data_IF_020027337995
#
_entry.id   IF_020027337995
#
_cell.length_a   1.000
_cell.length_b   1.000
_cell.length_c   1.000
_cell.angle_alpha   90.00
_cell.angle_beta   90.00
_cell.angle_gamma   90.00
#
_symmetry.space_group_name_H-M   'P 1'
#
loop_
_entity.id
_entity.type
_entity.pdbx_description
1 polymer ?
#
# COMPACT_ATOMS: atom_id res chain seq x y z
N UNK A 1 13.56 -42.87 44.99
CA UNK A 1 14.41 -44.29 44.67
C UNK A 1 15.72 -44.71 45.36
N UNK A 2 16.36 -43.02 45.66
CA UNK A 2 17.89 -43.22 46.55
C UNK A 2 17.56 -43.21 48.09
N UNK A 3 16.23 -42.87 48.41
CA UNK A 3 15.93 -43.11 49.85
C UNK A 3 15.33 -44.58 50.30
N UNK A 4 15.29 -44.99 49.00
CA UNK A 4 13.96 -46.26 49.19
C UNK A 4 15.21 -47.59 49.08
N UNK A 5 16.70 -47.26 48.97
CA UNK A 5 17.60 -48.36 48.73
C UNK A 5 17.83 -48.62 47.82
N UNK A 6 17.00 -48.10 46.82
CA UNK A 6 17.54 -49.11 45.33
C UNK A 6 18.31 -49.09 44.29
N UNK A 7 19.13 -50.28 43.93
CA UNK A 7 20.24 -50.17 43.27
C UNK A 7 21.03 -49.27 42.46
N UNK A 8 22.29 -49.01 42.91
CA UNK A 8 22.80 -47.64 42.27
C UNK A 8 22.76 -47.87 40.84
N UNK A 9 22.33 -49.08 39.75
CA UNK A 9 22.69 -48.94 38.35
C UNK A 9 21.24 -48.66 38.25
N UNK A 10 20.13 -48.06 39.05
CA UNK A 10 18.66 -47.88 38.85
C UNK A 10 18.48 -46.16 38.81
N UNK A 11 19.18 -45.89 40.18
CA UNK A 11 19.22 -44.97 40.05
C UNK A 11 20.12 -44.07 39.19
N UNK A 12 21.52 -44.50 38.41
CA UNK A 12 22.02 -44.19 37.95
C UNK A 12 21.01 -43.86 36.12
N UNK A 13 20.42 -44.88 36.09
CA UNK A 13 19.70 -44.60 34.91
C UNK A 13 18.36 -44.00 34.59
N UNK A 14 17.63 -43.91 36.36
CA UNK A 14 16.70 -42.51 36.62
C UNK A 14 17.16 -41.22 36.59
N UNK A 15 18.71 -40.98 36.89
CA UNK A 15 19.47 -39.31 36.76
C UNK A 15 19.39 -39.02 35.52
N UNK A 16 20.09 -40.34 34.45
CA UNK A 16 19.90 -40.11 33.28
C UNK A 16 18.85 -39.62 32.26
N UNK A 17 17.81 -40.47 32.81
CA UNK A 17 16.30 -39.87 31.83
C UNK A 17 15.88 -38.52 32.40
N UNK A 18 16.14 -38.26 33.75
CA UNK A 18 15.66 -37.13 34.24
C UNK A 18 16.63 -35.46 33.48
N UNK A 19 17.81 -36.45 33.32
CA UNK A 19 18.67 -35.55 32.41
C UNK A 19 18.34 -34.95 31.40
N UNK A 20 17.90 -35.88 30.32
CA UNK A 20 17.54 -36.53 28.96
C UNK A 20 16.19 -35.53 28.75
N UNK A 21 15.31 -35.68 30.11
CA UNK A 21 14.20 -34.83 29.69
C UNK A 21 14.72 -33.56 30.21
N UNK A 22 15.28 -32.92 31.19
CA UNK A 22 15.34 -31.55 31.13
C UNK A 22 16.37 -31.03 29.73
N UNK A 23 16.99 -31.66 29.20
CA UNK A 23 17.70 -31.42 27.67
C UNK A 23 16.66 -31.21 27.34
N UNK A 24 15.72 -31.63 27.04
CA UNK A 24 14.70 -32.04 25.63
C UNK A 24 13.73 -30.49 26.53
N UNK A 25 13.31 -29.92 27.22
CA UNK A 25 12.87 -29.15 27.72
C UNK A 25 12.98 -27.40 27.53
N UNK A 26 14.77 -28.03 27.42
CA UNK A 26 15.80 -26.56 27.20
C UNK A 26 15.91 -26.54 25.65
N UNK A 27 15.76 -27.63 24.72
CA UNK A 27 16.11 -27.64 23.44
C UNK A 27 16.34 -28.90 23.01
N UNK A 28 14.60 -29.24 22.87
CA UNK A 28 14.03 -30.67 22.23
C UNK A 28 14.86 -30.90 20.92
N UNK A 29 15.91 -32.79 20.98
CA UNK A 29 15.90 -32.94 19.76
C UNK A 29 17.66 -32.09 19.17
N UNK A 30 18.68 -31.53 20.09
CA UNK A 30 19.67 -31.34 20.14
C UNK A 30 20.89 -32.15 20.24
N UNK A 31 20.01 -33.40 21.21
CA UNK A 31 21.06 -34.10 21.48
C UNK A 31 20.52 -35.84 21.15
N UNK A 32 20.20 -36.44 20.13
CA UNK A 32 19.64 -37.71 20.10
C UNK A 32 18.51 -37.04 19.57
N UNK A 33 17.55 -38.56 19.21
CA UNK A 33 16.21 -38.16 18.90
C UNK A 33 15.07 -36.99 19.74
N UNK A 34 13.97 -36.54 18.68
CA UNK A 34 13.59 -35.31 20.21
C UNK A 34 12.80 -36.43 20.19
N UNK A 35 11.86 -36.14 21.77
CA UNK A 35 11.00 -36.11 22.71
C UNK A 35 9.52 -35.81 21.73
N UNK A 36 8.69 -36.98 21.63
CA UNK A 36 7.62 -36.34 20.53
C UNK A 36 6.45 -37.01 21.84
N UNK A 37 5.12 -36.56 21.24
CA UNK A 37 3.48 -36.23 22.02
C UNK A 37 3.14 -38.01 21.11
N UNK A 38 2.05 -38.01 21.73
CA UNK A 38 0.95 -39.19 21.32
C UNK A 38 0.81 -38.80 19.91
N UNK A 39 1.18 -38.02 19.05
CA UNK A 39 0.87 -38.01 17.53
C UNK A 39 2.58 -37.90 17.00
N UNK A 40 3.37 -38.52 17.26
CA UNK A 40 4.60 -38.51 16.77
C UNK A 40 5.34 -37.36 16.43
N UNK A 41 4.45 -35.87 17.33
CA UNK A 41 5.33 -34.84 16.60
C UNK A 41 6.03 -34.48 17.82
N UNK A 42 7.42 -33.57 17.36
CA UNK A 42 8.17 -32.89 18.36
C UNK A 42 7.73 -31.92 19.19
N UNK A 43 8.03 -32.14 20.19
CA UNK A 43 7.08 -31.65 22.08
C UNK A 43 8.21 -30.15 21.53
N UNK A 44 7.30 -28.88 21.73
CA UNK A 44 7.92 -27.48 21.79
C UNK A 44 8.76 -27.40 23.01
N UNK A 45 10.38 -27.17 22.40
CA UNK A 45 11.04 -26.78 24.09
C UNK A 45 11.35 -25.46 24.39
N UNK A 46 11.81 -24.73 25.30
CA UNK A 46 11.88 -23.31 25.50
C UNK A 46 12.73 -23.17 24.25
N UNK A 47 13.98 -23.21 23.89
CA UNK A 47 14.41 -22.82 22.78
C UNK A 47 13.41 -22.40 21.31
N UNK A 48 12.53 -23.77 21.37
CA UNK A 48 11.73 -23.50 20.26
C UNK A 48 11.17 -21.95 20.17
N UNK A 49 10.46 -21.65 21.33
CA UNK A 49 10.01 -20.23 21.88
C UNK A 49 10.46 -19.28 20.97
N UNK A 50 12.05 -19.60 20.97
CA UNK A 50 12.77 -18.13 20.83
C UNK A 50 12.95 -18.27 19.26
N UNK A 51 13.15 -19.52 18.87
CA UNK A 51 13.93 -20.13 17.22
C UNK A 51 13.02 -19.66 16.07
N UNK A 52 13.33 -19.45 15.11
CA UNK A 52 12.56 -19.63 13.49
C UNK A 52 11.95 -18.07 13.74
N UNK A 53 10.78 -18.56 12.52
CA UNK A 53 9.75 -17.34 12.00
C UNK A 53 8.92 -17.17 13.09
N UNK A 54 7.92 -18.02 13.71
CA UNK A 54 7.13 -17.87 15.22
C UNK A 54 8.11 -17.65 15.87
N UNK A 55 9.22 -17.65 16.03
CA UNK A 55 9.59 -17.41 17.81
C UNK A 55 9.84 -15.85 18.04
N UNK A 56 9.81 -15.40 19.61
CA UNK A 56 9.88 -14.14 20.14
C UNK A 56 10.78 -13.13 19.43
N UNK A 57 11.82 -13.60 19.23
CA UNK A 57 12.71 -13.05 18.35
C UNK A 57 12.49 -12.08 17.42
N UNK A 58 11.83 -12.97 16.10
CA UNK A 58 11.31 -13.01 14.68
C UNK A 58 9.98 -11.83 14.89
N UNK A 59 8.94 -12.80 15.84
CA UNK A 59 7.47 -11.91 15.66
C UNK A 59 7.26 -11.22 16.59
N UNK A 60 7.60 -10.86 17.72
CA UNK A 60 7.29 -9.95 18.81
C UNK A 60 8.47 -8.83 18.84
N UNK A 61 9.79 -9.20 18.77
CA UNK A 61 10.71 -8.09 18.93
C UNK A 61 11.26 -7.54 18.05
N UNK A 62 11.88 -8.02 16.99
CA UNK A 62 12.10 -7.51 15.34
C UNK A 62 11.07 -6.85 14.64
N UNK A 63 9.98 -7.35 14.92
CA UNK A 63 9.00 -6.56 14.28
C UNK A 63 7.47 -7.08 15.19
N UNK A 64 6.47 -5.99 15.24
CA UNK A 64 5.36 -6.22 15.86
C UNK A 64 4.18 -5.64 15.23
N UNK A 65 3.32 -6.40 15.46
CA UNK A 65 2.17 -5.62 14.79
C UNK A 65 1.81 -4.56 15.15
N UNK A 66 1.39 -3.49 14.31
CA UNK A 66 1.11 -1.83 14.54
C UNK A 66 -0.69 -1.81 14.31
N UNK A 67 -1.03 -1.06 14.89
CA UNK A 67 -2.15 -0.06 15.14
C UNK A 67 -2.60 0.62 13.45
N UNK A 68 -3.49 1.24 13.59
CA UNK A 68 -3.47 2.77 12.15
C UNK A 68 -2.59 1.83 11.34
N UNK A 69 -3.07 0.64 10.54
CA UNK A 69 -2.96 -0.01 9.35
C UNK A 69 -3.71 -1.11 8.83
N UNK A 70 -3.58 -1.17 7.97
CA UNK A 70 -4.92 -2.07 6.77
C UNK A 70 -4.04 -2.73 6.12
N UNK A 71 -5.12 -3.61 4.93
CA UNK A 71 -4.57 -4.53 4.20
C UNK A 71 -5.21 -4.32 2.65
N UNK A 72 -5.31 -3.91 1.49
CA UNK A 72 -6.51 -4.62 0.69
C UNK A 72 -5.60 -4.60 -0.64
N UNK A 73 -6.27 -5.43 -1.84
CA UNK A 73 -6.02 -5.53 -2.95
C UNK A 73 -5.76 -4.59 -3.76
N UNK A 74 -4.75 -4.11 -4.49
CA UNK A 74 -4.81 -2.91 -5.55
C UNK A 74 -4.85 -3.61 -6.91
N UNK A 75 -5.87 -2.00 -6.67
CA UNK A 75 -6.15 -2.02 -8.64
C UNK A 75 -5.69 -0.82 -9.75
N UNK A 76 -5.39 -0.64 -10.71
CA UNK A 76 -4.71 0.60 -11.57
C UNK A 76 -5.81 1.89 -10.80
N UNK A 77 -5.47 2.71 -10.92
CA UNK A 77 -5.76 4.44 -10.39
C UNK A 77 -4.96 5.63 -11.50
N UNK A 78 -5.49 5.24 -13.04
CA UNK A 78 -4.64 6.11 -14.24
C UNK A 78 -5.45 7.84 -13.81
N UNK A 79 -5.98 8.16 -13.45
CA UNK A 79 -6.98 9.06 -12.74
C UNK A 79 -5.85 10.20 -11.77
N UNK A 80 -5.61 9.27 -11.16
CA UNK A 80 -4.73 9.59 -9.78
C UNK A 80 -3.59 10.34 -10.67
N UNK A 81 -2.81 11.33 -9.67
CA UNK A 81 -1.66 11.89 -9.35
C UNK A 81 -0.77 11.34 -8.98
N UNK A 82 0.13 11.92 -9.31
CA UNK A 82 1.98 10.45 -9.25
C UNK A 82 2.15 10.65 -7.69
N UNK A 83 1.25 11.36 -6.63
CA UNK A 83 1.12 11.99 -5.25
C UNK A 83 0.21 11.15 -4.81
N UNK A 84 -1.09 10.95 -5.31
CA UNK A 84 -2.08 10.37 -4.90
C UNK A 84 -2.01 8.58 -5.05
N UNK A 85 -3.06 8.50 -4.12
CA UNK A 85 -3.59 7.09 -4.06
C UNK A 85 -5.55 6.85 -3.52
N UNK A 86 -5.88 6.13 -4.06
CA UNK A 86 -6.91 6.00 -3.91
C UNK A 86 -7.51 5.16 -2.52
N UNK A 87 -8.04 5.49 -1.38
CA UNK A 87 -8.57 4.61 -0.56
C UNK A 87 -9.52 4.05 -0.51
N UNK A 88 -9.97 3.07 -0.31
CA UNK A 88 -11.41 2.72 0.33
C UNK A 88 -12.22 3.49 1.66
N UNK A 89 -13.14 3.98 1.66
CA UNK A 89 -13.82 5.08 2.52
C UNK A 89 -13.84 4.06 3.61
N UNK A 90 -14.25 2.79 3.73
CA UNK A 90 -14.81 1.89 4.68
C UNK A 90 -13.39 2.26 5.28
N UNK A 91 -11.83 1.95 4.63
CA UNK A 91 -10.98 1.67 5.23
C UNK A 91 -10.04 2.71 5.74
N UNK A 92 -10.43 4.39 5.33
CA UNK A 92 -10.16 5.77 5.17
C UNK A 92 -10.81 6.02 6.37
N UNK A 93 -12.12 5.07 7.04
CA UNK A 93 -13.25 5.98 8.06
C UNK A 93 -12.35 4.67 9.32
N UNK A 94 -11.92 3.99 9.47
CA UNK A 94 -11.33 2.95 10.38
C UNK A 94 -10.32 3.72 10.75
N UNK A 95 -9.46 3.53 9.39
CA UNK A 95 -7.75 4.37 9.70
C UNK A 95 -7.75 6.20 10.64
N UNK A 96 -8.94 6.62 10.27
CA UNK A 96 -8.50 8.16 10.56
C UNK A 96 -9.87 7.71 11.56
N UNK A 97 -10.35 7.26 12.67
CA UNK A 97 -11.32 7.35 13.47
C UNK A 97 -10.73 8.08 14.65
N UNK A 98 -10.18 8.32 14.98
CA UNK A 98 -9.85 9.00 16.24
C UNK A 98 -9.80 10.53 15.62
N UNK A 99 -9.13 11.02 14.51
CA UNK A 99 -9.15 12.30 13.98
C UNK A 99 -10.55 12.68 13.09
N UNK A 100 -11.16 11.79 12.96
CA UNK A 100 -13.04 12.16 12.74
C UNK A 100 -13.63 12.16 14.07
N UNK A 101 -13.52 11.30 15.06
CA UNK A 101 -14.30 11.94 16.36
C UNK A 101 -13.97 13.24 16.59
N UNK A 102 -12.37 13.01 16.53
CA UNK A 102 -11.89 15.28 16.93
C UNK A 102 -12.64 16.03 16.38
N UNK A 103 -12.23 15.82 15.16
CA UNK A 103 -13.15 17.18 14.43
C UNK A 103 -14.30 17.18 14.34
N UNK A 104 -15.41 16.28 14.38
CA UNK A 104 -16.88 15.92 15.40
C UNK A 104 -17.10 16.72 16.35
N UNK A 105 -16.16 16.41 17.41
CA UNK A 105 -16.11 17.36 18.58
C UNK A 105 -16.02 19.00 18.46
N UNK A 106 -14.99 19.33 18.12
CA UNK A 106 -14.38 20.74 17.33
C UNK A 106 -15.06 21.28 16.72
N UNK A 107 -15.75 20.59 15.97
CA UNK A 107 -16.85 21.46 15.16
C UNK A 107 -18.46 21.57 15.93
N UNK A 108 -18.40 20.89 17.11
CA UNK A 108 -19.50 20.69 18.15
C UNK A 108 -20.94 20.20 17.72
N UNK A 109 -20.83 19.32 16.36
CA UNK A 109 -21.83 18.16 16.02
C UNK A 109 -21.80 16.99 17.02
N UNK A 110 -21.02 16.49 17.89
CA UNK A 110 -21.44 15.49 18.87
C UNK A 110 -20.62 16.19 19.82
N UNK A 111 -21.66 16.16 21.03
CA UNK A 111 -21.37 17.11 22.03
C UNK A 111 -20.52 16.22 23.19
N UNK A 112 -19.54 14.43 22.89
CA UNK A 112 -18.89 14.24 23.35
C UNK A 112 -18.28 13.07 22.61
N UNK A 113 -17.19 12.70 22.86
CA UNK A 113 -16.38 11.54 22.34
C UNK A 113 -17.26 10.15 22.55
N UNK A 114 -18.14 9.87 23.51
CA UNK A 114 -19.16 8.51 22.65
C UNK A 114 -20.05 8.98 21.92
N UNK A 115 -20.63 10.59 21.87
CA UNK A 115 -21.65 10.54 20.52
C UNK A 115 -21.04 10.52 19.79
N UNK A 116 -20.10 10.88 19.20
CA UNK A 116 -18.89 10.57 18.19
C UNK A 116 -18.57 9.57 17.84
N UNK A 117 -18.32 8.67 18.88
CA UNK A 117 -18.21 7.21 18.25
C UNK A 117 -19.62 6.71 17.88
N UNK A 118 -20.70 7.03 18.26
CA UNK A 118 -21.70 6.21 17.71
C UNK A 118 -22.23 6.78 16.39
N UNK A 119 -21.94 7.82 15.95
CA UNK A 119 -22.14 8.45 14.74
C UNK A 119 -21.07 8.23 13.76
N UNK A 120 -20.03 7.61 14.33
CA UNK A 120 -18.96 7.36 12.93
C UNK A 120 -19.69 5.67 13.32
N UNK A 121 -19.41 4.91 14.13
CA UNK A 121 -20.71 3.32 14.06
C UNK A 121 -21.95 3.12 12.82
N UNK A 122 -22.72 4.30 13.07
CA UNK A 122 -23.41 4.15 12.35
C UNK A 122 -22.76 5.05 10.76
N UNK A 123 -21.93 5.11 10.08
CA UNK A 123 -21.79 6.50 9.70
C UNK A 123 -22.63 7.26 8.90
N UNK A 124 -22.85 8.22 9.44
CA UNK A 124 -23.48 9.48 9.16
C UNK A 124 -23.37 10.24 8.29
N UNK A 125 -24.02 10.99 7.72
CA UNK A 125 -23.45 12.07 6.35
C UNK A 125 -22.06 12.94 6.68
N UNK A 126 -22.72 13.28 7.97
CA UNK A 126 -21.75 14.39 8.37
C UNK A 126 -20.11 13.90 8.73
N UNK A 127 -20.03 12.45 9.06
CA UNK A 127 -19.05 11.68 9.16
C UNK A 127 -18.36 11.90 7.85
N UNK A 128 -18.87 11.79 7.01
CA UNK A 128 -18.09 11.68 5.38
C UNK A 128 -17.41 13.74 5.76
N UNK A 129 -18.19 13.86 5.20
CA UNK A 129 -17.56 15.64 5.27
C UNK A 129 -16.20 15.87 6.10
N UNK A 130 -16.70 15.54 7.88
CA UNK A 130 -15.49 15.41 8.24
C UNK A 130 -14.19 14.77 8.26
N UNK A 131 -14.40 13.50 7.61
CA UNK A 131 -13.48 12.18 6.81
C UNK A 131 -12.59 13.22 5.87
N UNK A 132 -13.68 13.87 5.05
CA UNK A 132 -12.74 14.24 3.71
C UNK A 132 -12.09 15.31 4.02
N UNK A 133 -12.33 16.24 4.72
CA UNK A 133 -11.33 17.49 5.49
C UNK A 133 -10.12 16.78 6.26
N UNK A 134 -10.15 15.92 7.17
CA UNK A 134 -9.39 15.18 8.01
C UNK A 134 -8.23 14.40 6.93
N UNK A 135 -8.94 14.19 5.84
CA UNK A 135 -7.99 13.41 5.12
C UNK A 135 -7.26 14.40 4.02
N UNK A 136 -7.59 15.78 4.36
CA UNK A 136 -6.64 16.69 3.03
C UNK A 136 -5.40 17.22 3.52
N UNK A 137 -4.34 16.91 3.21
CA UNK A 137 -3.25 17.24 3.67
C UNK A 137 -2.91 15.84 4.84
N UNK A 138 -3.06 15.04 5.35
CA UNK A 138 -2.34 13.87 6.23
C UNK A 138 -2.23 12.48 5.00
N UNK A 139 -0.74 12.17 4.97
CA UNK A 139 -0.54 11.59 3.99
C UNK A 139 -0.61 9.92 4.76
N UNK A 140 -0.77 8.96 3.55
CA UNK A 140 -0.43 7.31 4.33
C UNK A 140 0.58 6.94 3.39
N UNK A 141 1.12 6.18 4.57
CA UNK A 141 2.48 5.04 3.82
C UNK A 141 1.51 3.85 3.16
N UNK A 142 1.88 3.48 1.38
CA UNK A 142 1.79 2.42 1.72
C UNK A 142 3.02 1.18 1.15
N UNK A 143 2.92 0.05 1.59
CA UNK A 143 4.38 -1.33 1.21
C UNK A 143 3.37 -2.23 0.76
N UNK A 144 4.12 -2.67 -0.24
CA UNK A 144 3.83 -3.95 -0.62
C UNK A 144 5.39 -4.97 -0.28
N UNK A 145 4.82 -6.00 0.20
CA UNK A 145 5.75 -7.24 0.39
C UNK A 145 6.11 -8.10 -0.23
N UNK A 146 7.64 -8.62 -0.62
CA UNK A 146 8.63 -8.29 -0.11
C UNK A 146 9.10 -6.39 0.20
N UNK A 147 9.51 -6.00 0.66
CA UNK A 147 10.37 -4.53 0.90
C UNK A 147 11.58 -4.74 0.35
N UNK A 148 12.08 -5.02 -0.69
CA UNK A 148 13.31 -4.69 -1.07
C UNK A 148 14.44 -3.72 -1.16
N UNK A 149 13.54 -2.81 -1.04
CA UNK A 149 14.74 -1.39 -1.08
C UNK A 149 13.67 -0.54 -0.50
N UNK A 150 14.30 0.71 -0.21
CA UNK A 150 13.38 1.93 0.19
C UNK A 150 12.53 2.49 -0.32
N UNK A 151 12.29 2.33 -1.57
CA UNK A 151 10.90 2.83 -2.67
C UNK A 151 9.88 1.52 -2.90
N UNK A 152 10.08 0.17 -1.77
CA UNK A 152 8.74 -0.50 -1.01
C UNK A 152 8.14 0.33 -0.70
N UNK A 153 8.05 1.48 0.28
CA UNK A 153 6.76 2.29 1.69
C UNK A 153 7.55 3.83 0.68
N UNK A 154 5.72 3.75 0.13
CA UNK A 154 6.35 5.40 -0.23
C UNK A 154 4.79 5.82 0.46
N UNK A 155 4.93 7.29 0.68
CA UNK A 155 4.11 8.23 0.93
C UNK A 155 3.25 8.89 0.12
N UNK A 156 1.72 8.83 0.46
CA UNK A 156 0.55 9.22 -0.93
C UNK A 156 -0.22 9.95 -0.18
N UNK A 157 -0.83 11.46 -0.72
CA UNK A 157 -1.71 11.86 -0.74
C UNK A 157 -3.28 10.77 -0.58
N UNK A 158 -4.17 10.26 0.08
CA UNK A 158 -4.97 9.66 -0.17
C UNK A 158 -6.09 10.44 -0.56
N UNK A 159 -7.16 9.86 -1.58
CA UNK A 159 -8.12 10.19 -2.17
C UNK A 159 -9.40 8.94 -1.80
N UNK A 160 -10.13 9.35 -1.14
CA UNK A 160 -11.27 8.64 -0.99
C UNK A 160 -11.78 7.95 -2.39
N UNK A 161 -11.95 7.02 -2.30
CA UNK A 161 -12.83 6.14 -3.36
C UNK A 161 -13.87 4.93 -3.21
N UNK A 162 -15.11 4.77 -4.37
CA UNK A 162 -15.68 3.58 -3.78
C UNK A 162 -15.38 2.44 -3.96
N UNK A 163 -15.56 1.57 -3.44
CA UNK A 163 -15.38 -0.04 -3.45
C UNK A 163 -14.42 -0.51 -2.02
N UNK A 164 -13.51 -1.62 -2.46
CA UNK A 164 -13.16 -2.12 -1.37
C UNK A 164 -11.39 -2.31 -1.75
N UNK A 165 -11.00 -1.90 -2.98
CA UNK A 165 -9.55 -1.62 -3.55
C UNK A 165 -8.95 -0.43 -3.17
N UNK A 166 -7.38 -0.65 -3.25
CA UNK A 166 -6.86 0.42 -3.33
C UNK A 166 -6.52 0.69 -4.81
N UNK A 167 -6.59 2.26 -4.88
CA UNK A 167 -6.23 2.69 -6.40
C UNK A 167 -4.57 3.37 -5.93
N UNK A 168 -4.36 2.51 -7.38
CA UNK A 168 -2.38 3.52 -7.21
C UNK A 168 -2.45 3.52 -8.73
N UNK A 169 -1.33 4.85 -8.42
CA UNK A 169 -1.18 5.60 -10.26
C UNK A 169 -0.56 4.33 -10.63
N UNK A 170 -0.24 4.08 -12.13
CA UNK A 170 0.20 3.01 -12.74
C UNK A 170 1.98 3.12 -12.94
N UNK A 171 2.68 4.55 -12.97
CA UNK A 171 4.13 4.51 -12.35
C UNK A 171 4.35 4.08 -11.40
N UNK A 172 3.77 4.34 -10.64
CA UNK A 172 4.29 3.93 -9.18
C UNK A 172 4.32 2.00 -8.92
N UNK A 173 3.68 1.57 -9.85
CA UNK A 173 4.55 0.27 -9.61
C UNK A 173 5.37 -0.12 -10.22
N UNK A 174 6.17 0.19 -10.48
CA UNK A 174 7.66 -0.45 -11.25
C UNK A 174 8.35 -0.12 -9.65
N UNK A 175 8.16 1.17 -9.01
CA UNK A 175 8.93 1.17 -7.33
C UNK A 175 8.41 -0.09 -6.55
N UNK A 176 7.43 -0.45 -6.49
CA UNK A 176 6.81 -1.45 -5.71
C UNK A 176 7.16 -3.21 -6.57
N UNK A 177 7.42 -3.10 -7.49
CA UNK A 177 7.22 -4.36 -8.01
C UNK A 177 6.05 -4.66 -7.91
N UNK A 178 4.98 -4.05 -8.13
CA UNK A 178 3.45 -4.25 -8.33
C UNK A 178 2.50 -4.83 -9.19
N UNK A 179 2.12 -5.66 -9.62
CA UNK A 179 1.21 -6.00 -10.67
C UNK A 179 -0.53 -6.09 -9.82
N UNK A 180 -1.53 -6.15 -10.69
CA UNK A 180 -2.77 -5.88 -11.08
C UNK A 180 -3.56 -7.08 -10.95
N UNK A 181 -2.90 -8.00 -10.53
CA UNK A 181 -3.27 -9.87 -10.71
C UNK A 181 -3.73 -10.27 -9.46
N UNK A 182 -3.48 -9.38 -8.42
CA UNK A 182 -4.77 -9.48 -7.36
C UNK A 182 -3.80 -9.73 -6.09
N UNK A 183 -2.52 -8.74 -5.92
CA UNK A 183 -1.46 -8.11 -5.24
C UNK A 183 -1.73 -6.96 -4.37
N UNK A 184 -1.74 -7.09 -2.77
CA UNK A 184 -2.31 -6.69 -2.01
C UNK A 184 -1.35 -5.79 -1.44
N UNK A 185 -1.87 -4.42 -0.79
CA UNK A 185 -0.49 -3.64 -0.27
C UNK A 185 -1.44 -2.91 1.14
N UNK A 186 -0.20 -3.16 2.01
CA UNK A 186 -0.79 -2.94 3.37
C UNK A 186 -0.56 -1.15 3.58
N UNK A 187 -1.58 -0.47 3.73
CA UNK A 187 -1.75 0.80 4.22
C UNK A 187 -1.23 1.54 5.75
N UNK A 188 -0.51 2.26 6.20
CA UNK A 188 -0.19 2.94 7.60
C UNK A 188 -0.36 4.28 7.29
N UNK A 189 -0.72 4.44 8.84
CA UNK A 189 -1.30 6.01 8.93
C UNK A 189 -0.48 6.69 10.16
N UNK A 190 0.61 7.42 9.61
CA UNK A 190 1.47 8.29 10.62
C UNK A 190 0.61 9.27 11.70
N UNK A 191 0.96 9.00 12.82
CA UNK A 191 0.29 9.58 13.69
C UNK A 191 0.48 11.17 14.50
N UNK A 192 2.30 11.03 14.50
CA UNK A 192 2.97 12.25 14.87
C UNK A 192 2.82 13.58 13.74
N UNK A 193 3.00 14.91 14.04
CA UNK A 193 2.93 16.03 13.27
C UNK A 193 4.36 15.67 12.45
N UNK A 194 5.79 15.20 13.31
CA UNK A 194 6.83 14.81 12.88
C UNK A 194 7.12 13.85 11.62
N UNK A 195 6.15 12.70 12.10
CA UNK A 195 6.17 12.09 11.33
C UNK A 195 5.60 12.08 9.55
N UNK A 196 4.30 13.05 10.03
CA UNK A 196 3.87 13.20 8.81
C UNK A 196 4.56 14.24 8.29
N UNK A 197 5.10 15.31 8.78
CA UNK A 197 6.42 15.90 8.25
C UNK A 197 7.20 14.96 7.41
N UNK A 198 7.86 14.10 8.01
CA UNK A 198 9.13 13.29 7.24
C UNK A 198 8.41 12.57 5.98
N UNK A 199 7.03 11.76 6.54
CA UNK A 199 6.34 11.13 5.57
C UNK A 199 6.19 12.48 3.78
N UNK A 200 5.95 13.66 4.41
CA UNK A 200 5.78 14.53 3.23
C UNK A 200 7.26 14.69 2.22
N UNK A 201 8.26 14.92 3.17
CA UNK A 201 9.75 15.78 2.95
C UNK A 201 10.35 14.56 2.54
N UNK A 202 10.53 13.17 3.07
CA UNK A 202 11.62 12.10 2.37
C UNK A 202 10.85 11.06 1.76
N UNK A 203 9.38 10.70 2.10
CA UNK A 203 9.09 9.66 1.25
C UNK A 203 7.45 9.77 0.33
N UNK A 204 7.50 11.13 0.16
CA UNK A 204 6.46 11.14 -0.94
C UNK A 204 6.77 10.51 -2.09
N UNK A 205 5.76 9.87 -3.11
CA UNK A 205 6.46 9.42 -4.27
C UNK A 205 6.58 10.46 -5.28
N UNK A 206 6.34 11.42 -5.52
CA UNK A 206 7.01 12.61 -6.07
C UNK A 206 8.21 13.08 -5.63
N UNK A 207 8.31 13.03 -4.89
CA UNK A 207 10.16 12.92 -4.45
C UNK A 207 11.20 12.08 -4.96
N UNK A 208 10.29 10.74 -4.67
CA UNK A 208 10.97 9.66 -5.64
C UNK A 208 11.53 8.77 -6.71
N UNK A 209 11.46 10.29 -7.48
CA UNK A 209 11.24 9.68 -8.63
C UNK A 209 12.75 8.76 -9.58
N UNK A 210 14.01 9.02 -8.57
CA UNK A 210 15.53 8.05 -9.03
C UNK A 210 15.62 7.22 -8.63
N UNK A 211 16.48 6.30 -8.63
CA UNK A 211 16.45 4.77 -7.94
C UNK A 211 17.60 5.00 -7.27
N UNK A 212 17.70 4.76 -5.92
CA UNK A 212 19.00 4.67 -5.01
C UNK A 212 20.16 4.04 -5.37
N UNK A 213 20.46 3.43 -6.57
CA UNK A 213 20.98 2.34 -6.71
C UNK A 213 22.05 2.72 -7.96
N UNK A 214 21.70 3.88 -9.04
CA UNK A 214 22.28 3.72 -10.20
C UNK A 214 21.44 5.34 -10.56
N UNK A 215 20.69 5.65 -9.70
CA UNK A 215 20.20 7.29 -10.09
C UNK A 215 19.40 7.16 -11.93
N UNK A 216 19.07 6.31 -11.95
CA UNK A 216 18.06 6.52 -12.92
C UNK A 216 16.31 6.76 -12.73
N UNK A 217 15.48 7.15 -13.60
CA UNK A 217 14.33 6.93 -13.53
C UNK A 217 13.86 6.18 -13.14
N UNK A 218 12.46 5.73 -12.00
CA UNK A 218 12.08 4.59 -11.91
C UNK A 218 10.84 4.83 -12.56
N UNK A 219 10.17 6.04 -12.44
CA UNK A 219 8.53 6.04 -13.30
C UNK A 219 8.86 6.38 -14.27
N UNK A 220 8.96 5.16 -15.12
CA UNK A 220 9.35 5.03 -16.69
C UNK A 220 7.59 4.53 -17.58
N UNK A 221 7.61 4.95 -18.41
CA UNK A 221 6.26 4.23 -19.07
C UNK A 221 6.90 2.51 -19.01
N UNK A 222 5.86 1.62 -18.85
CA UNK A 222 5.79 -0.14 -18.93
C UNK A 222 5.55 -0.09 -20.75
N UNK A 223 5.69 -1.42 -21.26
CA UNK A 223 5.49 -1.84 -22.49
C UNK A 223 3.90 -1.40 -22.57
N UNK A 224 2.94 -2.01 -22.15
CA UNK A 224 1.53 -1.93 -22.27
C UNK A 224 1.35 -0.23 -22.58
N UNK A 225 1.87 0.68 -21.46
CA UNK A 225 1.58 2.40 -21.84
C UNK A 225 2.53 2.93 -23.41
N UNK A 226 3.19 2.36 -23.43
CA UNK A 226 4.58 2.42 -24.64
C UNK A 226 3.24 1.87 -26.08
N UNK A 227 2.85 0.76 -25.87
CA UNK A 227 1.67 0.51 -26.75
C UNK A 227 0.62 1.50 -27.22
N UNK A 228 -0.03 1.72 -25.88
CA UNK A 228 -1.13 2.37 -26.13
C UNK A 228 -0.45 4.10 -26.40
N UNK A 229 0.12 4.33 -25.98
CA UNK A 229 1.14 5.82 -26.59
C UNK A 229 1.10 5.86 -28.14
N UNK A 230 2.08 4.69 -28.77
CA UNK A 230 2.05 4.22 -30.42
C UNK A 230 0.91 4.48 -30.72
N UNK A 231 -0.09 3.72 -30.00
CA UNK A 231 -1.60 3.53 -30.73
C UNK A 231 -2.75 4.85 -30.91
N UNK A 232 -2.09 5.78 -29.83
CA UNK A 232 -2.81 6.74 -29.96
C UNK A 232 -2.58 8.01 -30.89
N UNK A 233 -0.99 7.69 -31.12
CA UNK A 233 -0.31 8.44 -32.21
C UNK A 233 -0.03 7.84 -33.53
N UNK A 234 -0.70 6.97 -33.90
CA UNK A 234 -0.64 6.45 -34.94
C UNK A 234 -2.17 7.21 -36.16
N UNK A 235 -1.35 7.24 -37.35
CA UNK A 235 -2.64 7.71 -38.28
C UNK A 235 -3.26 6.99 -39.06
N UNK A 236 -4.12 7.45 -39.67
CA UNK A 236 -5.30 6.45 -40.63
C UNK A 236 -5.37 7.58 -41.94
N UNK A 237 -5.22 7.48 -42.85
CA UNK A 237 -5.47 8.82 -43.57
C UNK A 237 -6.84 8.50 -44.51
N UNK A 238 -7.43 7.32 -44.81
CA UNK A 238 -8.53 6.91 -44.80
C UNK A 238 -9.72 6.98 -43.70
N UNK A 239 -9.20 7.43 -42.56
CA UNK A 239 -10.60 7.50 -41.62
C UNK A 239 -11.50 8.41 -41.66
N UNK A 240 -12.78 8.12 -41.39
CA UNK A 240 -13.66 9.43 -40.97
C UNK A 240 -13.12 10.81 -40.32
N UNK A 241 -13.11 11.62 -41.42
CA UNK A 241 -13.11 13.14 -40.70
C UNK A 241 -11.48 13.75 -41.26
N UNK A 242 -10.96 12.77 -42.17
CA UNK A 242 -9.51 12.98 -42.57
C UNK A 242 -9.56 13.97 -43.47
N UNK A 243 -8.43 14.83 -42.99
CA UNK A 243 -8.54 16.67 -43.67
C UNK A 243 -9.37 17.48 -43.36
N UNK A 244 -10.34 17.52 -42.36
CA UNK A 244 -10.71 18.82 -41.57
C UNK A 244 -9.95 19.38 -40.99
N UNK A 245 -10.71 20.83 -41.15
CA UNK A 245 -9.74 21.93 -40.35
C UNK A 245 -11.06 22.59 -39.51
N UNK A 246 -10.64 22.48 -38.29
CA UNK A 246 -11.49 23.20 -36.81
C UNK A 246 -10.74 24.75 -36.60
N UNK A 247 -11.45 24.98 -35.85
CA UNK A 247 -11.50 26.22 -35.50
C UNK A 247 -10.64 26.37 -34.03
N UNK A 248 -10.57 25.95 -33.19
CA UNK A 248 -10.57 25.22 -31.75
C UNK A 248 -10.21 23.97 -31.75
N UNK A 249 -9.86 23.51 -30.19
CA UNK A 249 -9.74 22.45 -29.35
C UNK A 249 -10.88 21.88 -29.11
N UNK A 250 -12.24 23.12 -28.58
CA UNK A 250 -13.40 22.84 -27.95
C UNK A 250 -13.96 22.17 -29.32
N UNK A 251 -13.83 22.96 -30.67
CA UNK A 251 -14.69 22.23 -31.75
C UNK A 251 -14.42 20.65 -32.09
N UNK A 252 -12.94 20.46 -32.11
CA UNK A 252 -12.36 18.56 -31.80
C UNK A 252 -13.25 17.98 -30.99
N UNK A 253 -13.23 18.72 -29.95
CA UNK A 253 -14.16 17.64 -29.37
C UNK A 253 -15.61 17.39 -29.62
N UNK A 254 -16.32 18.23 -29.94
CA UNK A 254 -17.60 18.20 -30.22
C UNK A 254 -17.35 17.38 -31.29
N UNK A 255 -16.64 17.61 -32.10
CA UNK A 255 -17.17 16.74 -33.43
C UNK A 255 -16.63 15.14 -32.86
N UNK A 256 -15.28 14.96 -32.27
CA UNK A 256 -15.24 13.69 -31.79
C UNK A 256 -16.39 13.10 -31.11
N UNK A 257 -17.13 13.88 -29.90
CA UNK A 257 -18.29 13.49 -29.17
C UNK A 257 -19.70 12.81 -30.67
N UNK A 258 -19.54 13.37 -31.41
CA UNK A 258 -20.42 13.45 -32.22
C UNK A 258 -20.00 12.42 -33.28
N UNK A 259 -18.84 11.66 -33.16
CA UNK A 259 -18.57 10.60 -33.84
C UNK A 259 -18.63 11.02 -35.24
N UNK A 260 -18.35 12.63 -35.69
CA UNK A 260 -17.90 13.29 -36.85
C UNK A 260 -16.48 13.18 -37.80
N UNK A 261 -15.78 12.86 -36.37
CA UNK A 261 -14.30 12.35 -36.47
C UNK A 261 -13.77 11.16 -35.55
N UNK A 262 -13.08 10.33 -36.10
CA UNK A 262 -11.86 8.98 -35.72
C UNK A 262 -10.64 9.97 -35.00
N UNK A 263 -9.91 9.09 -34.40
CA UNK A 263 -8.72 8.98 -32.87
C UNK A 263 -8.12 9.55 -33.99
N UNK A 264 -7.78 8.62 -35.01
CA UNK A 264 -6.91 8.56 -36.18
C UNK A 264 -6.64 9.15 -37.04
N UNK A 265 -7.91 10.22 -37.28
CA UNK A 265 -7.69 10.72 -38.55
C UNK A 265 -7.23 12.26 -38.56
N UNK A 266 -6.34 12.04 -39.22
CA UNK A 266 -5.58 13.40 -39.47
C UNK A 266 -6.19 14.90 -39.85
N UNK A 267 -6.18 15.55 -38.74
CA UNK A 267 -6.47 16.57 -38.60
C UNK A 267 -6.12 18.42 -38.80
N UNK A 268 -6.50 18.93 -38.89
CA UNK A 268 -5.96 20.37 -39.07
C UNK A 268 -6.71 21.63 -37.67
N UNK A 269 -6.16 21.97 -36.71
CA UNK A 269 -6.56 22.65 -35.69
C UNK A 269 -5.67 23.76 -35.87
N UNK A 270 -6.73 25.48 -35.67
CA UNK A 270 -5.99 26.45 -35.41
C UNK A 270 -5.33 26.68 -33.98
N UNK A 271 -4.25 27.09 -33.47
CA UNK A 271 -3.41 27.11 -32.57
C UNK A 271 -2.30 28.18 -32.18
N UNK A 272 -2.97 29.20 -31.10
CA UNK A 272 -1.67 30.09 -30.79
C UNK A 272 -0.91 29.44 -29.83
N UNK A 273 0.27 29.28 -30.54
CA UNK A 273 1.60 28.82 -29.45
C UNK A 273 2.76 30.11 -29.44
N UNK A 274 3.39 29.68 -28.40
CA UNK A 274 4.06 31.20 -28.22
C UNK A 274 5.23 30.29 -28.10
N UNK A 275 6.36 30.42 -29.55
CA UNK A 275 7.49 30.19 -30.09
C UNK A 275 8.81 31.24 -29.79
N UNK A 276 9.74 31.11 -29.03
CA UNK A 276 10.84 31.73 -28.41
C UNK A 276 10.46 33.16 -27.86
N UNK A 277 9.29 33.09 -27.21
CA UNK A 277 8.50 34.73 -26.56
C UNK A 277 7.58 35.19 -27.97
N UNK A 278 7.43 34.72 -28.58
CA UNK A 278 6.30 35.04 -29.60
C UNK A 278 5.08 34.36 -29.76
N UNK A 279 3.98 34.73 -29.86
CA UNK A 279 2.81 34.36 -29.93
C UNK A 279 2.58 34.14 -31.20
N UNK A 280 2.37 32.65 -31.89
CA UNK A 280 2.09 32.27 -33.32
C UNK A 280 1.04 31.72 -33.78
N UNK A 281 0.07 32.04 -34.59
CA UNK A 281 -1.36 31.55 -34.54
C UNK A 281 -0.89 30.74 -35.96
N UNK A 282 -1.41 29.62 -36.21
CA UNK A 282 -1.17 28.52 -37.43
C UNK A 282 -2.23 27.44 -37.59
N UNK A 283 -2.16 26.71 -38.93
CA UNK A 283 -3.06 25.47 -38.83
C UNK A 283 -2.30 24.33 -38.73
#
# INVERSE_FOLDING_TARGET
>A
LRELGAPDIIVRNEKRMLQEAVDSLIDNGRRGRPVTGPNNRALKSLSDLLKGKQGRFRQNLLGKRVDYSGRSVIVVGPELKMDQCGLPKEMALELFKPFVMKDLVEKGIANNIKSARKMVERAKPEVWDSLETVIKGHPVLLNRAPTLHRLGIQAFNPVLVEGRAIKLHPLACTAFNADFDGDQMAVHLPLGEDACREAKMLMLASGNLLKPSDGAPVTVPTQDMILGSYYLTTVRENDEGAGKVFRDENEVLMAYAEHVITLHAPIKVRRTMTIDGVERTGL
#
